data_IF_294777072070
#
_entry.id   IF_294777072070
#
_cell.length_a   1.000
_cell.length_b   1.000
_cell.length_c   1.000
_cell.angle_alpha   90.00
_cell.angle_beta   90.00
_cell.angle_gamma   90.00
#
_symmetry.space_group_name_H-M   'P 1'
#
loop_
_entity.id
_entity.type
_entity.pdbx_description
1 polymer ?
#
# COMPACT_ATOMS: atom_id res chain seq x y z
N UNK A 1 12.42 -15.56 16.12
CA UNK A 1 11.73 -14.96 14.94
C UNK A 1 12.37 -14.24 13.73
N UNK A 2 13.30 -15.49 12.72
CA UNK A 2 14.05 -14.10 11.99
C UNK A 2 13.14 -13.60 11.07
N UNK A 3 13.80 -12.28 10.47
CA UNK A 3 12.90 -11.70 9.43
C UNK A 3 14.24 -11.05 8.41
N UNK A 4 13.60 -10.64 6.88
CA UNK A 4 14.16 -10.00 6.32
C UNK A 4 13.77 -9.21 5.71
N UNK A 5 14.20 -8.48 4.71
CA UNK A 5 13.39 -7.06 3.37
C UNK A 5 13.62 -7.76 2.17
N UNK A 6 12.72 -7.33 1.26
CA UNK A 6 12.68 -8.40 -0.06
C UNK A 6 12.28 -7.13 -0.97
N UNK A 7 13.28 -6.47 -1.70
CA UNK A 7 13.32 -5.31 -2.36
C UNK A 7 13.46 -5.66 -3.90
N UNK A 8 12.52 -5.36 -4.67
CA UNK A 8 12.35 -5.63 -6.24
C UNK A 8 12.95 -4.23 -6.86
N UNK A 9 13.89 -3.73 -7.66
CA UNK A 9 14.18 -2.65 -8.32
C UNK A 9 13.92 -2.93 -9.74
N UNK A 10 14.44 -2.38 -10.90
CA UNK A 10 14.34 -2.17 -11.65
C UNK A 10 15.30 -3.09 -12.38
N UNK A 11 16.71 -3.23 -12.24
CA UNK A 11 17.57 -4.15 -12.59
C UNK A 11 18.30 -4.85 -11.24
N UNK A 12 17.59 -5.19 -10.20
CA UNK A 12 18.06 -5.82 -8.98
C UNK A 12 16.77 -6.82 -8.57
N UNK A 13 17.40 -7.67 -7.62
CA UNK A 13 16.40 -8.34 -6.45
C UNK A 13 17.32 -8.33 -5.08
N UNK A 14 16.70 -7.93 -4.42
CA UNK A 14 17.58 -7.58 -2.88
C UNK A 14 17.04 -8.32 -2.03
N UNK A 15 17.70 -9.52 -1.09
CA UNK A 15 17.08 -10.33 0.17
C UNK A 15 18.39 -9.98 0.93
N UNK A 16 17.67 -9.24 2.19
CA UNK A 16 18.34 -8.46 3.23
C UNK A 16 18.24 -9.60 4.68
N UNK A 17 18.83 -10.35 4.82
CA UNK A 17 18.93 -10.20 6.23
C UNK A 17 18.91 -10.09 7.31
N UNK A 18 18.87 -9.84 8.81
CA UNK A 18 18.74 -9.59 10.18
C UNK A 18 20.47 -9.40 9.99
N UNK A 19 21.22 -10.36 9.96
CA UNK A 19 22.63 -10.56 10.60
C UNK A 19 23.34 -10.13 9.17
N UNK A 20 23.22 -9.38 8.54
CA UNK A 20 24.27 -8.44 7.23
C UNK A 20 24.78 -9.73 6.09
N UNK A 21 23.25 -10.61 5.70
CA UNK A 21 23.51 -11.65 5.08
C UNK A 21 22.54 -10.94 3.97
N UNK A 22 23.14 -10.23 2.79
CA UNK A 22 22.55 -9.97 1.73
C UNK A 22 22.73 -10.46 0.46
N UNK A 23 21.52 -11.48 0.12
CA UNK A 23 21.45 -12.07 -1.15
C UNK A 23 20.69 -10.94 -2.31
N UNK A 24 21.81 -10.33 -3.23
CA UNK A 24 21.66 -9.38 -4.34
C UNK A 24 22.20 -10.16 -5.44
N UNK A 25 20.54 -10.04 -5.89
CA UNK A 25 20.72 -10.72 -8.01
C UNK A 25 20.63 -9.29 -8.55
N UNK A 26 21.78 -8.42 -9.15
CA UNK A 26 21.80 -7.65 -10.10
C UNK A 26 22.29 -8.13 -11.57
N UNK A 27 21.19 -7.20 -12.12
CA UNK A 27 21.40 -7.76 -13.57
C UNK A 27 21.84 -6.47 -14.75
N UNK A 28 22.81 -6.56 -15.55
CA UNK A 28 23.20 -5.43 -16.42
C UNK A 28 22.99 -4.40 -17.15
N UNK A 29 21.40 -4.61 -17.58
CA UNK A 29 20.92 -4.16 -18.15
C UNK A 29 19.23 -3.85 -18.15
N UNK A 30 18.79 -5.73 -17.81
CA UNK A 30 17.00 -5.79 -17.67
C UNK A 30 16.97 -6.91 -17.30
N UNK A 31 15.94 -7.07 -16.19
CA UNK A 31 15.20 -8.09 -15.68
C UNK A 31 15.38 -9.39 -16.42
N UNK A 32 15.68 -10.77 -16.13
CA UNK A 32 15.23 -11.75 -17.28
C UNK A 32 13.98 -11.84 -17.61
N UNK A 33 13.78 -12.26 -18.65
CA UNK A 33 11.84 -12.54 -19.01
C UNK A 33 11.73 -13.68 -17.92
N UNK A 34 11.89 -14.92 -17.54
CA UNK A 34 11.28 -15.44 -16.91
C UNK A 34 12.00 -15.50 -15.76
N UNK A 35 12.04 -14.64 -15.41
CA UNK A 35 12.59 -14.29 -13.84
C UNK A 35 11.02 -14.62 -12.61
N UNK A 36 10.12 -14.29 -13.59
CA UNK A 36 8.55 -14.43 -12.73
C UNK A 36 8.98 -16.06 -12.12
N UNK A 37 9.38 -16.81 -13.25
CA UNK A 37 9.45 -18.63 -12.83
C UNK A 37 10.67 -19.05 -11.87
N UNK A 38 11.85 -17.84 -12.43
CA UNK A 38 12.95 -18.91 -11.69
C UNK A 38 13.30 -18.44 -10.21
N UNK A 39 12.80 -17.13 -9.84
CA UNK A 39 12.90 -16.13 -8.46
C UNK A 39 12.21 -16.67 -7.47
N UNK A 40 10.55 -17.54 -7.47
CA UNK A 40 9.88 -18.18 -6.44
C UNK A 40 10.67 -19.34 -6.17
N UNK A 41 11.00 -20.34 -6.77
CA UNK A 41 11.54 -21.10 -6.02
C UNK A 41 12.89 -21.11 -5.43
N UNK A 42 13.29 -19.83 -5.80
CA UNK A 42 14.77 -20.24 -5.23
C UNK A 42 14.26 -18.93 -4.21
N UNK A 43 13.81 -17.99 -4.01
CA UNK A 43 12.70 -17.16 -3.06
C UNK A 43 12.29 -18.91 -1.61
N UNK A 44 11.80 -19.59 -2.17
CA UNK A 44 11.68 -20.26 -0.91
C UNK A 44 12.87 -21.56 -0.54
N UNK A 45 13.92 -21.65 -1.35
CA UNK A 45 15.14 -21.80 -0.97
C UNK A 45 15.33 -21.30 -0.33
N UNK A 46 15.72 -20.27 -0.17
CA UNK A 46 16.28 -18.91 0.61
C UNK A 46 15.56 -19.09 2.16
N UNK A 47 14.32 -19.19 1.99
CA UNK A 47 13.61 -18.74 3.36
C UNK A 47 13.53 -19.88 4.39
N UNK A 48 13.42 -21.18 3.58
CA UNK A 48 13.84 -23.21 3.87
C UNK A 48 15.33 -23.16 4.75
N UNK A 49 16.15 -22.71 3.73
CA UNK A 49 18.00 -22.49 4.44
C UNK A 49 17.78 -21.32 5.70
N UNK A 50 17.16 -20.41 5.78
CA UNK A 50 17.81 -19.38 6.73
C UNK A 50 16.74 -19.69 7.77
N UNK A 51 15.58 -19.89 7.72
CA UNK A 51 14.56 -20.21 8.54
C UNK A 51 13.78 -18.82 8.91
N UNK A 52 13.64 -18.11 7.36
CA UNK A 52 12.52 -16.72 7.54
C UNK A 52 11.44 -17.12 7.49
N UNK A 53 10.44 -16.75 8.61
CA UNK A 53 8.78 -16.58 8.49
C UNK A 53 8.54 -15.20 8.80
N UNK A 54 9.04 -13.80 8.60
CA UNK A 54 8.95 -12.43 8.18
C UNK A 54 9.52 -11.65 7.28
N UNK A 55 8.71 -11.10 6.60
CA UNK A 55 8.93 -10.15 6.06
C UNK A 55 8.90 -8.93 6.69
N UNK A 56 10.19 -8.14 6.72
CA UNK A 56 10.36 -6.53 7.48
C UNK A 56 9.92 -5.87 6.43
N UNK A 57 10.34 -5.05 5.43
CA UNK A 57 9.66 -4.70 4.56
C UNK A 57 9.97 -5.88 2.53
N UNK A 58 8.57 -5.30 2.38
CA UNK A 58 8.44 -6.00 0.93
C UNK A 58 8.41 -4.95 -0.08
N UNK A 59 9.38 -4.53 -0.78
CA UNK A 59 8.84 -3.49 -2.01
C UNK A 59 8.64 -3.92 -3.32
N UNK A 60 7.49 -4.44 -4.07
CA UNK A 60 7.27 -4.38 -5.51
C UNK A 60 8.20 -4.02 -6.38
N UNK A 61 8.65 -2.82 -6.39
CA UNK A 61 9.22 -2.64 -8.09
C UNK A 61 8.01 -1.67 -8.75
N UNK A 62 8.23 -1.45 -9.89
CA UNK A 62 7.45 -0.49 -10.67
C UNK A 62 7.07 -1.23 -11.84
N UNK A 63 8.32 -2.84 -12.55
CA UNK A 63 7.53 -3.36 -13.77
C UNK A 63 7.03 -4.56 -13.26
N UNK A 64 7.26 -5.54 -12.99
CA UNK A 64 6.76 -7.04 -13.05
C UNK A 64 6.09 -7.35 -12.11
N UNK A 65 4.55 -7.10 -12.39
CA UNK A 65 3.09 -8.27 -11.72
C UNK A 65 2.99 -8.91 -11.76
N UNK A 66 3.94 -9.90 -12.27
CA UNK A 66 3.47 -11.43 -12.00
C UNK A 66 4.40 -11.63 -11.36
N UNK A 67 5.84 -11.01 -11.23
CA UNK A 67 7.07 -11.51 -10.18
C UNK A 67 6.69 -11.19 -8.86
N UNK A 68 5.92 -9.70 -8.41
CA UNK A 68 5.05 -9.25 -7.47
C UNK A 68 4.13 -10.40 -6.95
N UNK A 69 3.17 -11.06 -7.68
CA UNK A 69 2.25 -11.76 -7.67
C UNK A 69 2.80 -12.88 -7.22
N UNK A 70 3.59 -14.10 -8.17
CA UNK A 70 4.66 -15.16 -7.62
C UNK A 70 5.11 -14.77 -6.27
N UNK A 71 5.75 -13.92 -5.96
CA UNK A 71 6.24 -13.85 -4.68
C UNK A 71 5.04 -13.95 -3.75
N UNK A 72 4.13 -13.13 -3.95
CA UNK A 72 3.39 -12.71 -2.83
C UNK A 72 2.28 -14.21 -2.61
N UNK A 73 2.36 -15.02 -3.24
CA UNK A 73 1.66 -16.37 -3.22
C UNK A 73 2.19 -17.10 -2.44
N UNK A 74 3.74 -17.12 -2.36
CA UNK A 74 4.62 -17.86 -1.21
C UNK A 74 4.47 -17.27 0.09
N UNK A 75 4.36 -16.11 0.05
CA UNK A 75 4.37 -15.36 1.27
C UNK A 75 3.06 -15.81 2.01
N UNK A 76 1.94 -16.06 1.17
CA UNK A 76 0.87 -16.19 1.71
C UNK A 76 0.70 -17.27 2.08
N UNK A 77 1.02 -18.21 1.24
CA UNK A 77 1.09 -19.87 1.80
C UNK A 77 1.40 -19.99 2.84
N UNK A 78 2.94 -19.37 3.30
CA UNK A 78 3.64 -19.95 4.42
C UNK A 78 3.22 -18.76 5.29
N UNK A 79 2.10 -17.66 5.55
CA UNK A 79 1.55 -17.32 6.19
C UNK A 79 2.39 -15.84 7.31
N UNK A 80 3.92 -15.42 6.22
CA UNK A 80 4.23 -14.58 6.36
C UNK A 80 3.70 -13.38 7.22
N UNK A 81 4.25 -12.70 8.13
CA UNK A 81 3.72 -11.54 8.82
C UNK A 81 4.67 -10.78 7.91
N UNK A 82 4.10 -9.24 7.59
CA UNK A 82 4.46 -8.77 6.89
C UNK A 82 4.53 -7.20 7.99
N UNK A 83 6.01 -6.84 7.93
CA UNK A 83 5.79 -5.34 8.54
C UNK A 83 5.06 -4.35 7.75
N UNK A 84 5.81 -3.92 6.54
CA UNK A 84 5.73 -3.15 5.81
C UNK A 84 5.42 -3.95 4.20
N UNK A 85 4.61 -3.07 3.59
CA UNK A 85 4.46 -2.95 1.93
C UNK A 85 4.42 -2.39 1.48
N UNK A 86 5.37 -2.02 0.10
CA UNK A 86 5.48 -0.89 -0.76
C UNK A 86 5.01 -1.78 -1.62
N UNK A 87 3.71 -0.91 -2.48
CA UNK A 87 3.56 -1.74 -3.93
C UNK A 87 3.46 -0.01 -4.84
N UNK A 88 4.73 -0.60 -6.36
CA UNK A 88 4.74 0.77 -6.96
C UNK A 88 4.59 0.14 -8.24
N UNK A 89 4.09 -1.08 -8.60
CA UNK A 89 4.06 -1.82 -9.86
C UNK A 89 2.75 -0.85 -10.83
N UNK A 90 3.62 -0.69 -12.49
CA UNK A 90 2.86 0.37 -13.38
C UNK A 90 1.31 -0.35 -13.86
N UNK A 91 1.68 -1.65 -14.08
CA UNK A 91 0.50 -2.78 -14.59
C UNK A 91 0.11 -3.79 -13.49
N UNK A 92 -1.23 -3.72 -13.36
CA UNK A 92 -1.66 -4.14 -12.51
C UNK A 92 -3.64 -5.56 -13.26
N UNK A 93 -3.11 -7.00 -12.71
CA UNK A 93 -4.09 -7.36 -12.39
C UNK A 93 -4.98 -7.26 -11.43
N UNK A 94 -6.45 -6.57 -11.71
CA UNK A 94 -7.25 -6.46 -10.07
C UNK A 94 -7.34 -7.34 -9.64
N UNK A 95 -7.95 -8.28 -10.20
CA UNK A 95 -8.35 -9.50 -9.37
C UNK A 95 -7.27 -10.14 -8.91
N UNK A 96 -6.08 -10.02 -8.97
CA UNK A 96 -5.43 -10.99 -8.55
C UNK A 96 -4.84 -10.00 -7.48
N UNK A 97 -4.42 -9.09 -7.75
CA UNK A 97 -4.01 -7.64 -6.78
C UNK A 97 -4.94 -7.78 -5.44
N UNK A 98 -6.34 -8.40 -5.81
CA UNK A 98 -7.39 -8.05 -4.64
C UNK A 98 -7.16 -9.07 -3.72
N UNK A 99 -7.12 -10.77 -4.57
CA UNK A 99 -6.81 -11.59 -3.50
C UNK A 99 -5.11 -11.52 -2.88
N UNK A 100 -4.27 -11.04 -3.13
CA UNK A 100 -3.05 -10.84 -2.41
C UNK A 100 -3.29 -10.12 -1.51
N UNK A 101 -3.93 -8.77 -1.83
CA UNK A 101 -3.89 -7.73 -0.51
C UNK A 101 -5.60 -8.29 0.19
N UNK A 102 -5.97 -9.20 -0.12
CA UNK A 102 -6.89 -9.70 0.92
C UNK A 102 -6.17 -11.14 2.05
N UNK A 103 -4.95 -11.51 1.02
CA UNK A 103 -4.67 -12.60 2.23
C UNK A 103 -3.52 -12.10 2.59
N UNK A 104 -2.74 -11.70 2.22
CA UNK A 104 -1.28 -11.07 2.81
C UNK A 104 -1.80 -10.39 4.27
N UNK A 105 -0.96 -11.19 5.18
CA UNK A 105 -0.51 -10.25 6.80
C UNK A 105 0.02 -9.06 7.13
N UNK A 106 -0.11 -7.64 6.27
CA UNK A 106 0.60 -6.78 6.63
C UNK A 106 -0.12 -6.11 7.71
N UNK A 107 1.09 -5.81 8.75
CA UNK A 107 0.96 -5.62 10.26
C UNK A 107 0.95 -3.77 10.33
N UNK A 108 2.02 -2.86 10.07
CA UNK A 108 2.81 -1.53 10.02
C UNK A 108 2.46 -1.01 9.31
N UNK A 109 2.72 -0.69 7.83
CA UNK A 109 2.49 -0.18 6.87
C UNK A 109 2.28 -0.68 5.39
N UNK A 110 1.44 0.31 4.83
CA UNK A 110 1.01 -0.59 3.89
C UNK A 110 0.73 1.32 2.54
N UNK A 111 1.66 0.88 1.65
CA UNK A 111 2.19 2.07 0.51
C UNK A 111 1.43 1.64 -0.68
N UNK A 112 0.75 2.21 -1.44
CA UNK A 112 0.08 1.67 -2.77
C UNK A 112 0.65 3.35 -3.59
N UNK A 113 1.48 3.07 -4.54
CA UNK A 113 1.69 4.54 -5.76
C UNK A 113 1.57 3.64 -7.04
N UNK A 114 0.81 3.96 -7.02
CA UNK A 114 0.25 3.46 -8.63
C UNK A 114 0.05 4.40 -9.83
N UNK A 115 0.27 4.26 -10.81
CA UNK A 115 -0.05 5.54 -11.87
C UNK A 115 -1.29 4.45 -12.69
N UNK A 116 -1.38 3.25 -12.59
CA UNK A 116 -2.43 2.38 -12.66
C UNK A 116 -3.63 2.74 -12.59
N UNK A 117 -4.69 3.15 -13.64
CA UNK A 117 -6.08 3.57 -13.66
C UNK A 117 -6.91 2.38 -13.40
N UNK A 118 -7.29 1.94 -12.01
CA UNK A 118 -8.32 0.88 -11.95
C UNK A 118 -9.57 1.48 -12.46
N UNK A 119 -9.96 0.03 -12.59
CA UNK A 119 -11.54 0.04 -13.48
C UNK A 119 -12.41 0.53 -12.51
N UNK A 120 -13.33 1.25 -12.81
CA UNK A 120 -14.42 2.17 -12.55
C UNK A 120 -14.82 1.05 -11.39
N UNK A 121 -15.25 0.14 -11.66
CA UNK A 121 -15.73 -1.04 -10.21
C UNK A 121 -15.00 -1.71 -9.50
N UNK A 122 -14.25 -1.37 -9.15
CA UNK A 122 -12.72 -1.38 -8.07
C UNK A 122 -12.98 -1.44 -7.09
N UNK A 123 -14.21 -2.20 -6.98
CA UNK A 123 -14.06 -1.92 -4.90
C UNK A 123 -13.13 -2.88 -4.07
N UNK A 124 -12.18 -2.27 -3.73
CA UNK A 124 -11.36 -2.98 -2.99
C UNK A 124 -11.84 -2.50 -1.41
N UNK A 125 -11.94 -3.52 -0.45
CA UNK A 125 -12.64 -2.62 0.78
C UNK A 125 -11.36 -3.44 1.85
N UNK A 126 -10.20 -3.26 2.77
CA UNK A 126 -9.25 -3.88 3.11
C UNK A 126 -10.17 -4.66 4.38
N UNK A 127 -10.03 -6.18 4.57
CA UNK A 127 -10.56 -6.83 6.04
C UNK A 127 -9.74 -6.18 7.16
N UNK A 128 -8.64 -6.40 6.78
CA UNK A 128 -7.98 -6.13 7.86
C UNK A 128 -6.83 -4.89 7.34
N UNK A 129 -6.65 -3.20 8.41
CA UNK A 129 -5.80 -2.63 8.11
C UNK A 129 -4.66 -2.48 8.91
N UNK A 130 -3.15 -2.08 7.89
CA UNK A 130 -2.31 -2.13 8.79
C UNK A 130 -2.34 -0.88 9.75
N UNK A 131 -1.20 -0.97 10.39
CA UNK A 131 -1.14 0.86 11.52
C UNK A 131 -1.55 1.86 10.46
N UNK A 132 -0.66 1.87 9.43
CA UNK A 132 -0.67 2.78 8.93
C UNK A 132 -0.90 2.60 7.47
N UNK A 133 -1.48 3.35 7.15
CA UNK A 133 -1.81 3.43 5.18
C UNK A 133 -1.29 4.40 4.76
N UNK A 134 -0.84 4.37 3.48
CA UNK A 134 -0.94 5.36 2.32
C UNK A 134 -1.05 4.94 1.46
N UNK A 135 -2.31 6.22 0.43
CA UNK A 135 -2.83 5.55 -0.77
C UNK A 135 -2.58 6.75 -2.10
N UNK A 136 -1.79 6.82 -2.87
CA UNK A 136 -1.58 7.49 -4.09
C UNK A 136 -2.21 7.15 -5.37
N UNK A 137 -3.81 7.28 -5.26
CA UNK A 137 -4.08 7.02 -6.24
C UNK A 137 -5.97 7.52 -5.97
N UNK A 138 -6.53 7.75 -7.41
CA UNK A 138 -7.67 8.06 -7.55
C UNK A 138 -8.88 7.24 -7.01
N UNK A 139 -9.07 5.95 -7.15
CA UNK A 139 -10.20 4.73 -6.93
C UNK A 139 -10.36 4.74 -5.65
N UNK A 140 -9.21 5.32 -4.28
CA UNK A 140 -9.49 5.04 -3.55
C UNK A 140 -10.43 6.43 -2.88
N UNK A 141 -11.96 6.42 -2.70
CA UNK A 141 -12.99 7.05 -2.33
C UNK A 141 -13.35 7.15 -0.65
N UNK A 142 -14.83 7.91 -0.47
CA UNK A 142 -15.04 8.13 1.02
C UNK A 142 -15.56 6.58 2.17
N UNK A 143 -15.93 6.11 0.98
CA UNK A 143 -16.17 4.34 1.43
C UNK A 143 -15.06 3.61 1.81
N UNK A 144 -13.94 3.43 1.48
CA UNK A 144 -12.61 3.04 1.68
C UNK A 144 -12.35 3.93 2.83
N UNK A 145 -12.15 5.20 2.78
CA UNK A 145 -11.87 6.22 4.08
C UNK A 145 -12.60 5.80 5.16
N UNK A 146 -14.07 5.75 5.06
CA UNK A 146 -14.95 5.70 6.16
C UNK A 146 -14.42 3.92 6.75
N UNK A 147 -14.26 3.41 6.08
CA UNK A 147 -13.59 1.51 6.61
C UNK A 147 -12.18 1.71 7.00
N UNK A 148 -11.52 2.22 6.42
CA UNK A 148 -10.05 2.83 7.42
C UNK A 148 -9.76 3.34 8.18
N UNK A 149 -10.13 4.40 8.69
CA UNK A 149 -10.12 4.86 9.63
C UNK A 149 -11.18 4.52 10.88
N UNK A 150 -10.88 3.49 10.92
CA UNK A 150 -12.02 2.43 12.18
C UNK A 150 -10.82 1.22 12.63
N UNK A 151 -9.49 1.36 11.58
CA UNK A 151 -8.66 0.03 11.63
C UNK A 151 -7.46 0.63 11.22
N UNK A 152 -7.06 1.48 10.90
CA UNK A 152 -5.64 2.41 10.77
C UNK A 152 -5.71 3.55 12.30
N UNK A 153 -4.52 3.37 12.28
CA UNK A 153 -4.00 4.91 13.54
C UNK A 153 -3.52 5.92 12.32
N UNK A 154 -3.24 5.98 11.20
CA UNK A 154 -3.15 7.01 10.30
C UNK A 154 -3.42 6.58 9.23
N UNK A 155 -3.72 7.39 8.24
CA UNK A 155 -4.78 7.28 6.92
C UNK A 155 -4.09 8.60 6.19
N UNK A 156 -3.16 8.40 4.91
CA UNK A 156 -2.57 9.27 3.96
C UNK A 156 -3.22 9.09 2.35
N UNK A 157 -3.80 10.17 2.01
CA UNK A 157 -4.21 9.63 0.43
C UNK A 157 -3.92 10.99 -0.12
N UNK A 158 -3.67 10.71 -1.18
CA UNK A 158 -2.91 11.44 -2.45
C UNK A 158 -3.92 11.15 -3.30
N UNK A 159 -3.39 11.95 -4.51
CA UNK A 159 -3.65 11.91 -5.98
C UNK A 159 -5.24 11.43 -5.97
N UNK A 160 -5.97 11.81 -5.13
CA UNK A 160 -7.14 10.96 -5.31
C UNK A 160 -8.82 11.85 -6.35
N UNK A 161 -9.67 11.44 -6.18
CA UNK A 161 -10.57 11.94 -6.98
C UNK A 161 -11.42 12.72 -5.77
N UNK A 162 -11.15 12.89 -4.39
CA UNK A 162 -11.70 13.73 -3.31
C UNK A 162 -11.99 15.07 -3.85
N UNK A 163 -13.81 15.20 -3.63
CA UNK A 163 -14.11 16.66 -3.64
C UNK A 163 -14.67 16.82 -2.09
N UNK A 164 -14.53 18.46 -2.27
CA UNK A 164 -15.03 19.11 -0.71
C UNK A 164 -16.45 18.63 -0.17
N UNK A 165 -17.40 18.07 -1.62
CA UNK A 165 -18.38 17.40 -0.79
C UNK A 165 -18.08 16.31 0.22
N UNK A 166 -17.19 15.15 -0.78
CA UNK A 166 -16.62 14.21 -0.01
C UNK A 166 -15.90 14.44 1.03
N UNK A 167 -15.76 15.31 1.65
CA UNK A 167 -15.00 15.85 3.43
C UNK A 167 -16.20 16.62 3.42
N UNK A 168 -16.95 17.11 3.26
CA UNK A 168 -17.82 17.73 4.14
C UNK A 168 -18.92 16.30 4.68
N UNK A 169 -18.88 15.11 3.85
CA UNK A 169 -19.73 13.80 4.15
C UNK A 169 -18.81 13.44 5.25
N UNK A 170 -17.89 13.50 5.30
CA UNK A 170 -16.60 12.37 5.85
C UNK A 170 -17.01 13.56 7.54
N UNK A 171 -16.87 14.65 7.06
CA UNK A 171 -16.90 15.50 8.27
C UNK A 171 -17.80 15.31 9.00
N UNK A 172 -19.43 15.48 8.20
CA UNK A 172 -20.60 15.36 9.11
C UNK A 172 -21.01 14.57 9.22
N UNK A 173 -20.66 13.28 9.27
CA UNK A 173 -20.43 11.90 9.69
C UNK A 173 -19.69 11.60 10.65
N UNK A 174 -18.33 11.90 10.97
CA UNK A 174 -17.66 12.05 12.63
C UNK A 174 -18.12 12.48 12.96
N UNK A 175 -18.74 14.04 13.20
CA UNK A 175 -19.34 14.87 13.88
C UNK A 175 -20.81 14.56 14.65
N UNK A 176 -21.49 13.58 13.29
CA UNK A 176 -22.63 13.03 13.98
C UNK A 176 -22.72 11.71 14.66
N UNK A 177 -21.35 11.50 14.93
CA UNK A 177 -20.92 10.31 15.56
C UNK A 177 -21.37 8.96 14.71
N UNK A 178 -21.80 9.08 13.71
CA UNK A 178 -22.28 7.67 12.79
C UNK A 178 -20.96 6.81 12.55
N UNK A 179 -19.50 7.80 12.81
CA UNK A 179 -18.10 7.15 12.61
C UNK A 179 -17.77 6.69 14.19
N UNK A 180 -18.24 5.11 14.72
CA UNK A 180 -18.33 4.85 16.05
C UNK A 180 -16.72 4.25 15.51
N UNK A 181 -16.42 3.99 17.11
CA UNK A 181 -14.85 3.42 16.97
C UNK A 181 -13.88 3.98 16.00
N UNK A 182 -13.55 5.40 15.84
CA UNK A 182 -12.68 5.73 14.42
C UNK A 182 -11.20 5.62 15.78
N UNK A 183 -10.29 4.52 15.27
CA UNK A 183 -9.00 4.20 15.59
C UNK A 183 -7.82 5.65 15.06
N UNK A 184 -7.82 6.51 13.60
CA UNK A 184 -7.27 6.98 13.28
C UNK A 184 -7.12 8.38 13.99
N UNK A 185 -5.65 8.62 14.44
CA UNK A 185 -5.66 10.10 15.12
C UNK A 185 -4.72 10.77 13.77
N UNK A 186 -4.36 10.59 13.03
CA UNK A 186 -3.88 11.08 11.77
C UNK A 186 -4.97 10.95 10.48
N UNK A 187 -5.20 11.98 9.95
CA UNK A 187 -5.93 11.65 8.88
C UNK A 187 -5.68 12.69 7.78
N UNK A 188 -4.67 12.74 6.85
CA UNK A 188 -4.13 13.67 5.54
C UNK A 188 -4.93 13.12 4.41
N UNK A 189 -5.47 14.37 3.78
CA UNK A 189 -6.37 13.98 2.02
C UNK A 189 -5.52 15.67 1.42
N UNK A 190 -4.62 14.83 0.15
CA UNK A 190 -4.36 15.64 -0.91
C UNK A 190 -5.20 15.64 -2.25
N UNK A 191 -6.12 16.22 -2.89
CA UNK A 191 -6.40 16.38 -4.04
C UNK A 191 -6.50 17.96 -4.80
N UNK A 192 -6.39 17.30 -5.72
CA UNK A 192 -6.47 18.92 -6.77
C UNK A 192 -7.88 19.08 -7.18
N UNK A 193 -8.74 18.30 -6.66
CA UNK A 193 -10.16 18.89 -6.74
C UNK A 193 -11.06 19.28 -5.76
N UNK A 194 -9.89 19.79 -4.67
CA UNK A 194 -10.31 20.44 -3.38
C UNK A 194 -10.29 22.09 -3.94
N UNK A 195 -9.69 22.37 -5.55
CA UNK A 195 -10.10 23.80 -6.06
C UNK A 195 -11.39 24.32 -6.31
N UNK A 196 -11.69 25.31 -5.00
CA UNK A 196 -13.66 26.39 -5.72
C UNK A 196 -13.57 26.89 -3.66
N UNK A 197 -14.90 27.70 -4.15
CA UNK A 197 -15.41 28.51 -3.00
C UNK A 197 -16.04 28.02 -1.77
N UNK A 198 -16.07 26.63 -2.30
CA UNK A 198 -17.21 26.18 -1.54
C UNK A 198 -16.73 25.76 -0.12
N UNK A 199 -17.31 25.75 1.28
CA UNK A 199 -17.20 26.13 2.25
C UNK A 199 -16.87 24.44 2.78
N UNK A 200 -16.21 24.05 3.92
CA UNK A 200 -16.01 23.06 4.36
C UNK A 200 -16.54 23.15 5.85
N UNK A 201 -17.22 22.77 5.86
CA UNK A 201 -18.77 22.83 7.35
C UNK A 201 -18.73 24.26 7.63
N UNK A 202 -19.11 25.27 6.73
CA UNK A 202 -19.39 26.08 7.06
C UNK A 202 -18.17 27.29 6.71
N UNK A 203 -17.38 26.97 7.06
CA UNK A 203 -15.98 27.81 7.54
C UNK A 203 -15.58 27.94 5.73
N UNK A 204 -15.21 29.88 5.56
CA UNK A 204 -14.84 29.73 3.92
C UNK A 204 -13.24 29.78 3.91
N UNK A 205 -13.01 29.80 2.76
CA UNK A 205 -11.65 30.06 2.67
C UNK A 205 -10.76 31.06 3.00
N UNK A 206 -9.06 30.68 2.86
CA UNK A 206 -8.59 30.21 2.06
C UNK A 206 -8.34 28.84 3.05
N UNK A 207 -8.73 27.86 3.23
CA UNK A 207 -8.44 26.52 3.94
C UNK A 207 -7.18 26.12 3.05
N UNK A 208 -6.28 26.32 3.82
CA UNK A 208 -4.92 25.94 3.28
C UNK A 208 -4.40 24.69 3.90
N UNK A 209 -4.58 23.68 3.13
CA UNK A 209 -4.03 21.93 3.17
C UNK A 209 -2.86 22.28 3.49
N UNK A 210 -1.79 21.79 4.15
CA UNK A 210 -0.35 22.09 5.05
C UNK A 210 0.77 22.08 3.96
N UNK A 211 1.24 23.66 3.94
CA UNK A 211 2.19 23.63 3.36
C UNK A 211 3.11 22.80 4.38
N UNK A 212 4.18 22.28 3.51
CA UNK A 212 4.87 21.51 4.02
C UNK A 212 5.74 21.74 4.94
N UNK A 213 5.89 20.77 6.57
CA UNK A 213 6.58 21.32 8.10
C UNK A 213 8.49 20.80 7.09
N UNK A 214 9.06 21.25 6.57
CA UNK A 214 10.86 21.04 6.62
C UNK A 214 10.87 21.03 7.82
N UNK A 215 11.17 19.38 8.24
CA UNK A 215 12.38 19.60 9.72
C UNK A 215 13.65 18.94 8.27
#
# INVERSE_FOLDING_TARGET
>A
MKEFRLEIHENSIDICGTNLETFAFAFDEAMPPNLDEVMPPLLEKILDVFGYSQVRDFSSGDKSFKLFASISEILIQRKCKIGTLYFTVENVEEKQLKHILDNLNISDFFFLDTNFQFSPNFDYKPIRFPELLCIANSWFGLDQLLTAVKGCLEVEITNSSFTIRDLNEFLGKWMAEEIQNMTAFSISISSDDFLGDSPVLGMTPPIMGRLAWQR
#
